data_IF_064256245979
#
_entry.id   IF_064256245979
#
_cell.length_a   1.000
_cell.length_b   1.000
_cell.length_c   1.000
_cell.angle_alpha   90.00
_cell.angle_beta   90.00
_cell.angle_gamma   90.00
#
_symmetry.space_group_name_H-M   'P 1'
#
loop_
_entity.id
_entity.type
_entity.pdbx_description
1 polymer ?
#
# COMPACT_ATOMS: atom_id res chain seq x y z
N UNK A 1 -2.79 -24.27 -12.25
CA UNK A 1 -3.79 -23.57 -11.63
C UNK A 1 -3.71 -22.02 -11.97
N UNK A 2 -3.89 -21.43 -12.86
CA UNK A 2 -3.86 -19.79 -12.81
C UNK A 2 -5.40 -19.46 -11.51
N UNK A 3 -4.47 -18.70 -11.13
CA UNK A 3 -5.60 -17.46 -9.96
C UNK A 3 -5.94 -16.54 -10.85
N UNK A 4 -6.80 -16.56 -10.97
CA UNK A 4 -7.96 -15.40 -11.68
C UNK A 4 -7.36 -14.34 -11.26
N UNK A 5 -6.87 -13.30 -11.91
CA UNK A 5 -6.51 -11.39 -11.47
C UNK A 5 -7.39 -11.60 -10.93
N UNK A 6 -7.77 -11.05 -9.35
CA UNK A 6 -8.45 -10.46 -8.40
C UNK A 6 -9.26 -9.18 -9.66
N UNK A 7 -10.51 -9.52 -9.68
CA UNK A 7 -11.08 -8.22 -10.18
C UNK A 7 -11.83 -7.43 -9.03
N UNK A 8 -11.59 -6.17 -9.52
CA UNK A 8 -12.00 -5.43 -8.61
C UNK A 8 -13.50 -4.91 -8.10
N UNK A 9 -13.83 -6.14 -7.27
CA UNK A 9 -14.52 -6.40 -6.12
C UNK A 9 -15.42 -4.87 -5.63
N UNK A 10 -17.17 -4.43 -6.87
CA UNK A 10 -17.21 -3.20 -6.32
C UNK A 10 -18.63 -3.68 -6.20
N UNK A 11 -19.06 -2.46 -5.50
CA UNK A 11 -20.72 -2.44 -5.15
C UNK A 11 -21.81 -1.86 -6.40
N UNK A 12 -21.04 -2.51 -7.49
CA UNK A 12 -21.89 -1.65 -8.69
C UNK A 12 -23.01 -2.77 -8.88
N UNK A 13 -23.20 -3.78 -8.36
CA UNK A 13 -24.66 -4.87 -8.29
C UNK A 13 -25.32 -4.57 -7.25
N UNK A 14 -24.88 -3.48 -6.64
CA UNK A 14 -25.84 -3.39 -5.46
C UNK A 14 -27.40 -2.76 -5.25
N UNK A 15 -28.54 -3.41 -4.98
CA UNK A 15 -29.49 -2.49 -4.91
C UNK A 15 -29.39 -0.94 -4.52
N UNK A 16 -30.17 -0.01 -5.15
CA UNK A 16 -29.68 1.36 -4.97
C UNK A 16 -31.38 1.91 -5.21
N UNK A 17 -31.79 2.96 -4.37
CA UNK A 17 -32.65 4.27 -5.00
C UNK A 17 -32.19 4.87 -6.19
N UNK A 18 -32.90 5.72 -6.98
CA UNK A 18 -32.54 6.47 -8.31
C UNK A 18 -31.79 7.61 -7.45
N UNK A 19 -30.66 8.11 -8.20
CA UNK A 19 -30.20 8.90 -8.17
C UNK A 19 -30.66 10.22 -8.44
N UNK A 20 -32.02 10.17 -9.06
CA UNK A 20 -32.73 11.30 -9.73
C UNK A 20 -33.82 11.35 -8.62
N UNK A 21 -33.84 10.81 -7.20
CA UNK A 21 -34.96 10.96 -6.42
C UNK A 21 -35.07 12.57 -5.67
N UNK A 22 -36.14 12.98 -4.92
CA UNK A 22 -36.26 14.23 -4.73
C UNK A 22 -35.91 14.28 -3.39
N UNK A 23 -35.36 13.38 -2.50
CA UNK A 23 -34.26 13.48 -1.66
C UNK A 23 -32.90 13.15 -2.31
N UNK A 24 -32.10 12.40 -2.88
CA UNK A 24 -31.02 13.08 -3.09
C UNK A 24 -30.79 13.66 -4.32
N UNK A 25 -31.31 14.78 -4.65
CA UNK A 25 -31.17 16.15 -5.30
C UNK A 25 -31.09 17.44 -4.34
N UNK A 26 -31.86 16.94 -2.79
CA UNK A 26 -31.81 17.87 -1.74
C UNK A 26 -30.50 17.58 -0.83
N UNK A 27 -30.20 16.16 -0.74
CA UNK A 27 -29.33 15.68 -0.27
C UNK A 27 -27.84 16.33 -0.83
N UNK A 28 -27.64 16.26 -2.02
CA UNK A 28 -26.76 17.15 -2.91
C UNK A 28 -26.51 18.19 -2.99
N UNK A 29 -27.48 18.88 -2.94
CA UNK A 29 -27.59 20.73 -2.72
C UNK A 29 -27.05 20.53 -1.81
N UNK A 30 -27.72 20.13 -0.39
CA UNK A 30 -26.44 20.29 1.35
C UNK A 30 -25.03 19.86 0.73
N UNK A 31 -25.08 19.05 0.40
CA UNK A 31 -23.39 18.72 0.38
C UNK A 31 -22.49 20.00 -0.10
N UNK A 32 -23.22 20.02 -1.65
CA UNK A 32 -22.46 20.99 -1.94
C UNK A 32 -22.34 22.48 -1.04
N UNK A 33 -23.66 22.99 -0.27
CA UNK A 33 -23.29 24.30 0.53
C UNK A 33 -22.31 24.13 1.46
N UNK A 34 -22.47 25.23 2.07
CA UNK A 34 -22.12 25.48 3.60
C UNK A 34 -22.07 24.80 4.52
N UNK A 35 -23.22 23.93 4.58
CA UNK A 35 -23.66 23.36 5.78
C UNK A 35 -22.67 21.47 5.68
N UNK A 36 -22.82 21.54 4.37
CA UNK A 36 -22.25 20.02 4.06
C UNK A 36 -20.46 19.70 3.48
N UNK A 37 -20.05 21.32 3.57
CA UNK A 37 -18.55 21.02 3.46
C UNK A 37 -18.43 21.65 2.13
N UNK A 38 -18.77 21.98 1.75
CA UNK A 38 -18.70 22.58 0.10
C UNK A 38 -18.24 21.47 -0.89
N UNK A 39 -18.12 20.51 -0.50
CA UNK A 39 -17.70 19.43 -1.29
C UNK A 39 -18.34 19.07 -2.89
N UNK A 40 -16.92 18.84 -3.87
CA UNK A 40 -16.73 18.96 -5.29
C UNK A 40 -18.13 17.81 -5.51
N UNK A 41 -19.08 18.34 -7.07
CA UNK A 41 -19.69 17.23 -7.34
C UNK A 41 -19.67 15.90 -7.45
N UNK A 42 -18.34 15.82 -7.83
CA UNK A 42 -18.22 14.16 -7.99
C UNK A 42 -18.35 13.50 -6.74
N UNK A 43 -17.35 14.13 -5.99
CA UNK A 43 -17.70 13.73 -4.02
C UNK A 43 -18.83 13.66 -3.65
N UNK A 44 -20.11 14.60 -3.79
CA UNK A 44 -21.08 14.51 -3.48
C UNK A 44 -22.27 13.46 -4.17
N UNK A 45 -21.49 12.73 -5.24
CA UNK A 45 -22.45 11.86 -5.99
C UNK A 45 -22.18 10.28 -5.68
N UNK A 46 -20.93 10.48 -5.07
CA UNK A 46 -19.74 9.46 -4.44
C UNK A 46 -20.43 8.93 -3.16
N UNK A 47 -20.60 10.16 -2.10
CA UNK A 47 -21.41 10.03 -0.91
C UNK A 47 -22.89 9.80 -1.15
N UNK A 48 -23.66 10.37 -1.80
CA UNK A 48 -25.36 9.71 -1.99
C UNK A 48 -25.41 8.66 -2.66
N UNK A 49 -24.87 8.15 -3.67
CA UNK A 49 -24.87 6.73 -4.32
C UNK A 49 -24.36 5.67 -3.18
N UNK A 50 -23.70 5.62 -2.19
CA UNK A 50 -23.64 5.15 -0.66
C UNK A 50 -24.91 5.09 0.20
N UNK A 51 -24.99 6.72 0.59
CA UNK A 51 -26.57 6.56 0.89
C UNK A 51 -27.39 5.43 0.63
N UNK A 52 -27.95 5.86 -0.96
CA UNK A 52 -29.00 5.20 -1.19
C UNK A 52 -28.84 3.92 -1.70
N UNK A 53 -27.67 3.12 -1.44
CA UNK A 53 -27.72 1.83 -1.53
C UNK A 53 -27.97 1.22 0.02
N UNK A 54 -27.17 1.97 1.17
CA UNK A 54 -27.65 1.96 2.58
C UNK A 54 -29.34 1.82 3.29
N UNK A 55 -29.88 2.89 2.18
CA UNK A 55 -31.22 3.01 2.75
C UNK A 55 -31.75 2.13 1.83
N UNK A 56 -31.68 1.47 0.76
CA UNK A 56 -32.73 0.36 -0.43
C UNK A 56 -32.14 -0.80 0.46
N UNK A 57 -31.24 -0.75 1.01
CA UNK A 57 -30.76 -2.05 1.80
C UNK A 57 -31.84 -1.77 2.84
N UNK A 58 -31.81 -0.70 4.29
CA UNK A 58 -32.64 -0.77 5.10
C UNK A 58 -34.01 -1.18 5.23
N UNK A 59 -34.71 -0.11 3.74
CA UNK A 59 -36.15 -0.54 3.06
C UNK A 59 -36.22 -1.15 1.79
N UNK A 60 -35.89 -2.56 1.84
CA UNK A 60 -35.96 -3.15 0.72
C UNK A 60 -37.41 -2.99 -0.13
N UNK A 61 -38.41 -3.31 0.87
CA UNK A 61 -39.60 -3.34 0.08
C UNK A 61 -40.55 -1.77 -0.30
N UNK A 62 -39.49 -0.61 -0.12
CA UNK A 62 -40.02 0.38 -0.60
C UNK A 62 -40.06 0.82 -1.43
N UNK A 63 -40.23 1.49 -2.63
CA UNK A 63 -39.75 2.08 -3.74
C UNK A 63 -39.63 3.44 -4.20
N UNK A 64 -40.08 4.23 -2.44
CA UNK A 64 -40.10 5.90 -2.58
C UNK A 64 -39.23 6.08 -1.29
N UNK A 65 -38.69 7.16 -1.39
CA UNK A 65 -37.67 7.65 -0.21
C UNK A 65 -38.10 8.56 0.53
N UNK A 66 -38.91 8.69 1.69
CA UNK A 66 -39.40 9.82 2.23
C UNK A 66 -38.47 9.95 3.31
N UNK A 67 -38.83 11.06 4.26
CA UNK A 67 -37.40 11.68 5.34
C UNK A 67 -37.50 10.82 6.53
N UNK A 68 -39.26 10.40 6.66
CA UNK A 68 -39.33 9.22 8.02
C UNK A 68 -39.00 7.94 7.64
N UNK A 69 -38.84 7.78 6.39
CA UNK A 69 -37.85 6.35 6.31
C UNK A 69 -36.27 6.49 6.66
N UNK A 70 -35.80 7.59 5.78
CA UNK A 70 -34.55 7.81 6.29
C UNK A 70 -34.36 7.80 7.68
N UNK A 71 -34.64 8.48 8.24
CA UNK A 71 -34.84 8.50 9.90
C UNK A 71 -35.15 7.21 10.83
N UNK A 72 -35.82 6.80 9.71
CA UNK A 72 -35.78 4.93 10.70
C UNK A 72 -35.07 4.15 10.42
N UNK A 73 -34.08 4.41 8.97
CA UNK A 73 -33.28 4.00 9.11
C UNK A 73 -31.71 4.38 9.92
N UNK A 74 -31.82 5.29 9.83
CA UNK A 74 -30.27 5.46 10.79
C UNK A 74 -30.90 6.15 11.79
N UNK A 75 -32.02 5.63 12.88
CA UNK A 75 -32.49 5.67 14.22
C UNK A 75 -32.26 4.06 14.21
N UNK A 76 -32.43 2.82 13.50
CA UNK A 76 -32.28 1.46 13.85
C UNK A 76 -30.47 0.92 13.50
N UNK A 77 -29.65 0.96 15.07
CA UNK A 77 -28.63 0.50 15.48
C UNK A 77 -28.67 -0.83 14.75
N UNK A 78 -29.41 -1.86 14.93
CA UNK A 78 -29.52 -3.01 14.01
C UNK A 78 -29.99 -3.29 12.52
N UNK A 79 -30.37 -2.33 11.81
CA UNK A 79 -30.23 -2.06 10.77
C UNK A 79 -28.66 -1.57 10.04
N UNK A 80 -28.15 -1.02 10.61
CA UNK A 80 -27.00 -0.64 10.45
C UNK A 80 -25.90 -1.24 10.67
N UNK A 81 -25.91 -2.48 11.68
CA UNK A 81 -25.13 -3.82 12.06
C UNK A 81 -25.18 -4.84 10.62
N UNK A 82 -26.08 -4.84 10.77
CA UNK A 82 -26.59 -5.77 9.72
C UNK A 82 -26.30 -5.66 8.26
N UNK A 83 -26.26 -4.16 7.93
CA UNK A 83 -25.61 -3.32 6.65
C UNK A 83 -23.90 -3.53 7.37
N UNK A 84 -23.39 -3.60 7.78
CA UNK A 84 -22.14 -3.64 8.16
C UNK A 84 -21.53 -5.07 7.57
N UNK A 85 -22.35 -5.97 8.56
CA UNK A 85 -21.87 -7.52 8.15
C UNK A 85 -21.84 -7.47 6.85
N UNK A 86 -23.08 -7.34 5.93
CA UNK A 86 -23.58 -7.84 4.78
C UNK A 86 -22.59 -7.22 3.66
N UNK A 87 -21.60 -5.54 3.95
CA UNK A 87 -20.25 -5.62 3.67
C UNK A 87 -19.59 -5.97 3.23
N UNK A 88 -19.52 -6.83 4.70
CA UNK A 88 -18.05 -8.06 4.88
C UNK A 88 -17.60 -9.72 4.21
N UNK A 89 -19.51 -9.77 4.63
CA UNK A 89 -19.78 -10.95 3.81
C UNK A 89 -19.95 -11.46 2.78
N UNK A 90 -21.20 -10.59 2.11
CA UNK A 90 -21.94 -11.11 1.21
C UNK A 90 -20.81 -9.88 -0.31
N UNK A 91 -20.48 -8.78 0.57
CA UNK A 91 -20.13 -8.29 -0.70
C UNK A 91 -18.58 -8.11 -0.61
N UNK A 92 -18.07 -8.58 -0.09
CA UNK A 92 -16.64 -8.61 0.29
C UNK A 92 -15.86 -7.22 -0.13
N UNK A 93 -16.38 -6.40 0.60
CA UNK A 93 -15.93 -4.80 0.43
C UNK A 93 -14.58 -4.65 1.11
N UNK A 94 -13.71 -4.21 0.84
CA UNK A 94 -12.54 -4.09 1.05
C UNK A 94 -12.64 -3.15 2.35
N UNK A 95 -11.61 -3.43 3.47
CA UNK A 95 -11.90 -1.71 4.30
C UNK A 95 -12.05 -0.45 4.31
N UNK A 96 -11.32 0.22 3.14
CA UNK A 96 -11.58 1.23 3.18
C UNK A 96 -12.78 1.56 2.02
N UNK A 97 -13.42 0.97 1.54
CA UNK A 97 -14.86 1.14 1.02
C UNK A 97 -15.29 1.02 2.06
N UNK A 98 -15.43 -0.05 2.97
CA UNK A 98 -16.63 0.22 4.11
C UNK A 98 -16.37 1.20 5.18
N UNK A 99 -15.28 2.18 4.94
CA UNK A 99 -15.17 3.17 5.65
C UNK A 99 -15.17 4.40 4.58
N UNK A 100 -15.33 4.05 3.52
CA UNK A 100 -16.21 5.21 2.66
C UNK A 100 -18.03 4.73 2.71
N UNK A 101 -18.66 3.66 3.29
CA UNK A 101 -19.78 3.96 3.30
C UNK A 101 -20.14 4.58 4.63
N UNK A 102 -19.21 4.15 5.92
CA UNK A 102 -19.46 4.85 7.17
C UNK A 102 -19.68 5.96 7.34
N UNK A 103 -18.40 7.37 6.32
CA UNK A 103 -18.47 8.15 6.41
C UNK A 103 -19.26 8.48 5.85
N UNK A 104 -19.93 8.26 4.66
CA UNK A 104 -20.88 8.78 4.00
C UNK A 104 -22.41 8.57 4.75
N UNK A 105 -22.55 7.54 5.46
CA UNK A 105 -23.94 7.88 6.58
C UNK A 105 -23.90 8.12 7.56
N UNK A 106 -22.41 8.89 8.25
CA UNK A 106 -22.19 9.95 9.48
C UNK A 106 -22.74 11.39 8.30
N UNK A 107 -22.62 11.70 7.44
CA UNK A 107 -23.04 12.85 6.72
C UNK A 107 -24.14 13.10 6.51
N UNK A 108 -24.99 12.31 6.25
CA UNK A 108 -26.53 11.47 6.20
C UNK A 108 -26.95 11.27 7.52
N UNK A 109 -26.30 11.26 8.27
CA UNK A 109 -26.65 11.43 10.13
C UNK A 109 -27.23 13.10 10.23
N UNK A 110 -25.53 13.90 9.85
CA UNK A 110 -25.94 15.05 9.74
C UNK A 110 -26.50 15.87 9.55
N UNK A 111 -26.84 15.66 7.96
CA UNK A 111 -27.89 16.27 7.29
C UNK A 111 -29.75 16.10 8.17
N UNK A 112 -29.83 14.82 8.62
CA UNK A 112 -30.91 14.68 9.24
C UNK A 112 -31.08 15.27 10.42
N UNK A 113 -30.29 15.89 10.90
CA UNK A 113 -30.36 16.52 12.35
C UNK A 113 -30.10 18.06 12.54
N UNK A 114 -30.00 18.43 10.89
CA UNK A 114 -30.40 20.11 10.51
C UNK A 114 -31.92 20.28 9.86
N UNK A 115 -32.23 19.34 9.38
CA UNK A 115 -33.07 19.49 8.46
C UNK A 115 -34.56 18.58 9.11
N UNK A 116 -35.08 19.47 10.96
CA UNK A 116 -35.88 19.48 11.80
C UNK A 116 -36.56 17.65 12.17
N UNK A 117 -35.45 17.14 12.24
CA UNK A 117 -35.61 15.71 12.79
C UNK A 117 -36.69 16.08 14.29
N UNK A 118 -37.65 15.08 14.90
CA UNK A 118 -38.16 15.54 16.42
C UNK A 118 -37.11 15.50 17.27
N UNK A 119 -37.12 15.46 18.51
CA UNK A 119 -36.88 15.33 19.41
C UNK A 119 -35.99 13.90 19.85
N UNK A 120 -36.91 12.78 19.46
CA UNK A 120 -36.82 11.66 19.41
C UNK A 120 -35.93 10.88 18.90
N UNK A 121 -35.88 11.37 17.45
CA UNK A 121 -35.11 11.07 16.32
C UNK A 121 -33.64 11.97 16.45
N UNK A 122 -33.60 12.90 17.10
CA UNK A 122 -31.96 13.41 17.46
C UNK A 122 -31.41 12.73 18.72
N UNK A 123 -32.36 11.79 19.68
CA UNK A 123 -31.79 11.36 20.38
C UNK A 123 -30.95 9.98 19.65
N UNK A 124 -31.88 9.42 18.78
CA UNK A 124 -31.78 7.76 17.68
C UNK A 124 -30.56 8.38 17.05
N UNK A 125 -30.58 9.42 16.40
CA UNK A 125 -29.36 9.94 15.61
C UNK A 125 -27.62 9.96 15.91
N UNK A 126 -28.16 10.64 17.54
CA UNK A 126 -26.64 10.61 18.52
C UNK A 126 -26.23 9.57 18.87
N UNK A 127 -26.97 8.36 18.96
CA UNK A 127 -26.22 7.20 19.20
C UNK A 127 -26.12 6.43 18.09
N UNK A 128 -26.56 6.53 17.35
CA UNK A 128 -25.97 6.14 15.29
C UNK A 128 -25.13 6.40 15.41
N UNK A 129 -24.59 8.08 15.80
CA UNK A 129 -23.41 8.73 15.39
C UNK A 129 -22.08 8.06 16.44
N UNK A 130 -22.75 7.28 17.81
CA UNK A 130 -21.66 7.09 18.71
C UNK A 130 -21.24 5.66 17.96
N UNK A 131 -22.34 4.91 17.23
CA UNK A 131 -22.18 3.21 16.87
C UNK A 131 -21.05 3.72 15.67
N UNK A 132 -21.37 4.84 15.08
CA UNK A 132 -20.68 4.59 13.48
C UNK A 132 -19.02 4.98 13.85
N UNK A 133 -18.83 6.24 15.07
CA UNK A 133 -17.42 6.44 15.44
C UNK A 133 -16.84 5.16 15.85
N UNK A 134 -17.35 4.22 16.63
CA UNK A 134 -17.00 3.32 17.27
C UNK A 134 -16.53 2.10 16.19
N UNK A 135 -17.40 1.43 15.11
CA UNK A 135 -17.58 0.34 13.91
C UNK A 135 -16.49 1.28 12.88
N UNK A 136 -16.22 2.46 12.46
CA UNK A 136 -14.96 3.49 12.10
C UNK A 136 -13.77 2.95 12.78
N UNK A 137 -13.65 3.67 13.73
CA UNK A 137 -12.45 2.86 14.49
C UNK A 137 -12.12 1.12 14.20
N UNK A 138 -13.11 0.28 14.59
CA UNK A 138 -12.99 -1.36 14.46
C UNK A 138 -12.43 -1.13 12.69
N UNK A 139 -12.90 -1.16 11.90
CA UNK A 139 -12.29 -0.99 10.72
C UNK A 139 -11.51 -0.50 10.68
N UNK A 140 -10.71 0.79 10.84
CA UNK A 140 -9.74 1.09 10.77
C UNK A 140 -8.52 0.32 11.55
N UNK A 141 -8.55 -0.06 12.70
CA UNK A 141 -8.16 -0.99 13.49
C UNK A 141 -7.57 -2.28 12.43
N UNK A 142 -8.72 -2.93 12.00
CA UNK A 142 -8.47 -3.86 11.14
C UNK A 142 -7.65 -4.15 10.06
N UNK A 143 -8.08 -2.84 9.07
CA UNK A 143 -7.15 -1.89 7.52
C UNK A 143 -5.94 -1.98 8.22
N UNK A 144 -5.74 -1.06 9.71
CA UNK A 144 -3.90 -1.03 9.65
C UNK A 144 -3.38 -2.44 9.96
N UNK A 145 -4.53 -3.30 10.94
CA UNK A 145 -3.52 -4.79 11.36
C UNK A 145 -2.94 -5.41 9.63
N UNK A 146 -4.48 -5.26 9.14
CA UNK A 146 -4.08 -6.03 7.59
C UNK A 146 -2.85 -5.35 6.87
N UNK A 147 -2.46 -4.06 6.86
CA UNK A 147 -1.81 -3.43 6.42
C UNK A 147 -0.36 -3.50 6.88
N UNK A 148 -0.08 -4.13 7.97
CA UNK A 148 0.87 -4.83 8.62
C UNK A 148 1.02 -6.19 8.57
N UNK A 149 0.30 -6.92 8.54
CA UNK A 149 0.71 -8.03 7.39
C UNK A 149 0.61 -8.92 6.61
N UNK A 150 -0.01 -7.42 5.49
CA UNK A 150 0.01 -8.31 4.48
C UNK A 150 0.91 -7.35 3.24
N UNK A 151 1.80 -8.49 2.69
CA UNK A 151 3.16 -8.21 2.29
C UNK A 151 2.95 -8.16 0.67
N UNK A 152 1.82 -8.94 -0.14
CA UNK A 152 1.75 -8.83 -1.34
C UNK A 152 1.42 -7.97 -1.88
N UNK A 153 2.09 -6.60 -2.62
CA UNK A 153 1.90 -5.64 -3.19
C UNK A 153 0.74 -5.52 -4.68
N UNK A 154 0.62 -6.76 -5.44
CA UNK A 154 -0.42 -6.41 -6.11
C UNK A 154 -1.64 -6.56 -5.63
N UNK A 155 -1.79 -7.68 -4.34
CA UNK A 155 -3.52 -7.43 -3.74
C UNK A 155 -3.35 -6.38 -2.62
N UNK A 156 -2.08 -5.40 -1.98
CA UNK A 156 -2.99 -4.29 -1.99
C UNK A 156 -3.34 -3.13 -3.35
N UNK A 157 -1.99 -3.20 -4.32
CA UNK A 157 -2.87 -2.19 -5.73
C UNK A 157 -4.09 -2.76 -6.08
N UNK A 158 -4.44 -3.99 -5.95
CA UNK A 158 -6.18 -4.26 -6.62
C UNK A 158 -6.67 -3.31 -5.81
N UNK A 159 -6.68 -4.04 -4.52
CA UNK A 159 -7.74 -2.72 -3.29
C UNK A 159 -7.69 -1.18 -3.36
N UNK A 160 -6.44 -0.79 -4.03
CA UNK A 160 -6.58 0.24 -4.26
C UNK A 160 -5.93 1.65 -2.93
N UNK A 161 -5.12 0.12 -2.10
CA UNK A 161 -4.57 0.63 -0.99
C UNK A 161 -2.80 1.51 -0.50
N UNK A 162 -2.14 0.39 -2.25
CA UNK A 162 -0.84 1.21 -2.41
C UNK A 162 -0.73 2.59 -2.92
N UNK A 163 -0.07 3.09 -2.29
CA UNK A 163 0.52 4.47 -2.77
C UNK A 163 1.54 4.35 -3.85
N UNK A 164 1.23 5.15 -5.06
CA UNK A 164 2.58 5.39 -5.55
C UNK A 164 3.59 6.58 -5.40
N UNK A 165 5.12 6.61 -5.79
CA UNK A 165 5.77 7.79 -5.84
C UNK A 165 5.08 8.70 -6.41
N UNK A 166 4.34 9.31 -7.00
CA UNK A 166 3.79 10.30 -7.34
C UNK A 166 2.97 10.62 -6.69
N UNK A 167 1.79 10.23 -6.00
CA UNK A 167 1.15 10.71 -5.01
C UNK A 167 1.31 10.75 -3.93
N UNK A 168 2.64 10.06 -3.53
CA UNK A 168 3.61 10.74 -2.00
C UNK A 168 4.21 12.44 -2.47
N UNK A 169 5.05 12.41 -3.71
CA UNK A 169 5.67 13.46 -3.97
C UNK A 169 4.34 14.60 -4.10
N UNK A 170 3.09 14.46 -4.48
CA UNK A 170 1.74 15.36 -4.49
C UNK A 170 1.29 15.88 -3.27
N UNK A 171 1.61 14.86 -2.23
CA UNK A 171 1.10 14.93 -0.71
C UNK A 171 2.27 16.83 -0.54
N UNK A 172 3.47 16.30 -0.98
CA UNK A 172 4.09 17.69 -0.27
C UNK A 172 3.61 19.16 -1.51
N UNK A 173 3.69 18.96 -2.62
CA UNK A 173 2.73 19.85 -3.68
C UNK A 173 1.25 20.78 -2.68
N UNK A 174 0.64 19.24 -1.86
CA UNK A 174 -0.60 19.85 -1.94
C UNK A 174 -0.56 20.92 -0.26
N UNK A 175 0.37 20.60 0.38
CA UNK A 175 0.46 20.78 1.84
C UNK A 175 1.53 22.44 2.05
N UNK A 176 2.41 22.39 0.70
CA UNK A 176 3.46 23.48 0.46
C UNK A 176 2.89 24.90 0.71
N UNK A 177 1.20 25.45 0.02
CA UNK A 177 0.46 26.46 0.29
C UNK A 177 0.52 26.88 1.61
N UNK A 178 -0.05 25.92 2.31
CA UNK A 178 -0.50 26.16 3.54
C UNK A 178 0.80 26.46 4.44
N UNK A 179 1.85 25.33 4.01
CA UNK A 179 3.16 25.75 5.25
C UNK A 179 3.44 27.08 4.52
N UNK A 180 3.88 27.74 3.61
CA UNK A 180 4.11 28.85 3.47
C UNK A 180 3.73 30.14 4.28
N UNK A 181 1.73 30.23 4.11
CA UNK A 181 0.83 30.80 4.55
C UNK A 181 1.31 30.53 6.37
N UNK A 182 1.48 29.48 6.69
CA UNK A 182 2.30 29.70 8.64
C UNK A 182 3.01 30.06 8.31
N UNK A 183 3.97 29.96 7.86
CA UNK A 183 5.57 30.66 8.00
C UNK A 183 5.27 31.80 7.51
N UNK A 184 4.90 32.65 6.65
CA UNK A 184 4.65 34.08 6.71
C UNK A 184 3.96 34.76 7.98
N UNK A 185 3.16 33.95 8.65
CA UNK A 185 2.31 34.54 9.42
C UNK A 185 3.28 34.54 10.63
N UNK A 186 4.42 33.79 11.00
CA UNK A 186 5.39 33.57 11.66
C UNK A 186 6.40 34.41 11.76
N UNK A 187 6.82 34.95 10.64
CA UNK A 187 7.98 35.71 10.00
C UNK A 187 7.45 37.07 10.68
N UNK A 188 5.99 37.68 10.14
CA UNK A 188 5.44 38.82 10.92
C UNK A 188 4.90 39.25 12.12
N UNK A 189 5.53 37.86 12.54
CA UNK A 189 5.23 38.33 13.96
C UNK A 189 6.52 37.79 15.09
N UNK A 190 7.01 39.41 15.29
CA UNK A 190 8.25 39.03 15.93
C UNK A 190 8.16 38.70 17.61
N UNK A 191 9.07 37.78 17.88
CA UNK A 191 8.45 37.79 19.47
C UNK A 191 8.70 38.56 20.66
N UNK A 192 9.08 39.85 20.26
CA UNK A 192 8.86 41.12 21.00
C UNK A 192 7.53 41.84 21.73
N UNK A 193 6.59 41.51 20.48
CA UNK A 193 5.36 42.10 20.58
C UNK A 193 4.11 41.42 20.37
N UNK A 194 3.93 40.56 21.71
CA UNK A 194 2.76 39.82 21.37
C UNK A 194 1.53 40.28 21.64
N UNK A 195 0.69 40.67 20.70
CA UNK A 195 -0.99 41.04 20.62
C UNK A 195 -1.65 39.57 20.38
N UNK A 196 -2.68 39.07 20.87
CA UNK A 196 -3.40 37.97 21.04
C UNK A 196 -4.20 37.87 19.66
N UNK A 197 -3.82 38.94 18.56
CA UNK A 197 -4.93 38.62 17.58
C UNK A 197 -4.16 38.40 16.33
N UNK A 198 -2.44 38.14 16.49
CA UNK A 198 -1.71 37.83 15.01
C UNK A 198 -1.12 37.40 15.03
N UNK A 199 -1.10 36.28 16.28
CA UNK A 199 -0.12 34.76 16.90
C UNK A 199 -0.20 33.73 15.67
N UNK A 200 0.30 32.91 15.18
CA UNK A 200 -0.31 31.64 13.99
C UNK A 200 -0.70 30.62 14.96
N UNK A 201 -1.62 30.45 14.98
CA UNK A 201 -2.64 28.87 16.21
C UNK A 201 -1.76 27.70 16.00
N UNK A 202 -1.78 27.50 17.79
CA UNK A 202 -0.93 26.40 17.85
C UNK A 202 -1.38 24.71 17.34
N UNK A 203 -2.37 24.79 16.45
CA UNK A 203 -2.66 23.70 14.90
C UNK A 203 -1.68 24.16 13.86
N UNK A 204 -1.51 25.65 13.75
CA UNK A 204 -0.68 25.63 12.54
C UNK A 204 1.14 25.54 12.87
N UNK A 205 1.28 25.91 13.89
CA UNK A 205 2.86 25.18 14.57
C UNK A 205 2.96 24.05 14.63
N UNK A 206 1.58 23.27 14.97
CA UNK A 206 1.98 21.42 15.19
C UNK A 206 1.67 20.96 13.11
N UNK A 207 1.02 21.37 13.09
CA UNK A 207 0.72 21.23 11.44
C UNK A 207 2.36 21.61 10.48
N UNK A 208 2.96 22.59 11.17
CA UNK A 208 4.23 23.52 10.09
C UNK A 208 5.03 22.00 10.80
N UNK A 209 5.25 21.53 12.05
CA UNK A 209 6.15 20.54 12.28
C UNK A 209 5.74 19.16 11.46
N UNK A 210 4.11 19.03 11.62
CA UNK A 210 4.49 17.19 10.77
C UNK A 210 4.73 17.44 9.42
N UNK A 211 4.16 18.65 8.73
CA UNK A 211 5.05 19.19 7.55
C UNK A 211 6.21 19.21 7.14
N UNK A 212 6.94 19.92 8.00
CA UNK A 212 8.86 19.70 7.49
C UNK A 212 8.98 18.30 7.77
N UNK A 213 8.47 17.04 9.35
CA UNK A 213 8.87 15.86 9.10
C UNK A 213 8.71 15.45 7.71
N UNK A 214 7.46 15.28 6.89
CA UNK A 214 7.31 14.85 5.67
C UNK A 214 7.79 14.93 4.40
N UNK A 215 8.06 16.56 4.74
CA UNK A 215 8.77 16.92 3.72
C UNK A 215 10.15 16.38 3.37
N UNK A 216 10.89 16.10 4.95
CA UNK A 216 12.00 15.42 5.18
C UNK A 216 12.18 14.12 4.44
N UNK A 217 11.11 13.62 5.17
CA UNK A 217 10.86 12.08 4.19
C UNK A 217 10.90 11.67 3.08
N UNK A 218 10.49 12.76 2.50
CA UNK A 218 10.02 12.80 0.95
C UNK A 218 11.53 13.32 -0.03
N UNK A 219 11.55 14.10 0.83
CA UNK A 219 12.65 15.08 -0.38
C UNK A 219 14.34 14.87 0.14
N UNK A 220 14.69 14.53 1.37
CA UNK A 220 15.46 14.29 1.62
C UNK A 220 16.03 13.17 1.96
N UNK A 221 15.95 12.30 0.34
CA UNK A 221 16.52 10.96 0.61
C UNK A 221 17.39 10.31 0.59
N UNK A 222 17.53 9.03 1.13
CA UNK A 222 19.05 8.04 1.57
C UNK A 222 18.94 8.14 3.01
N UNK A 223 17.98 8.11 4.09
CA UNK A 223 18.37 8.32 5.18
C UNK A 223 17.42 7.68 6.18
N UNK A 224 17.74 7.12 7.14
CA UNK A 224 16.67 6.88 7.89
C UNK A 224 15.55 7.32 8.73
N UNK A 225 14.61 7.32 8.25
CA UNK A 225 13.40 7.86 9.01
C UNK A 225 12.98 8.39 10.61
N UNK A 226 13.85 7.71 11.15
CA UNK A 226 13.89 8.30 12.36
C UNK A 226 15.78 8.88 12.82
N UNK A 227 16.28 9.00 11.83
CA UNK A 227 17.27 10.12 12.01
C UNK A 227 16.98 11.31 12.54
N UNK A 228 16.16 11.64 11.48
CA UNK A 228 15.75 13.35 11.68
C UNK A 228 15.18 13.27 13.28
N UNK A 229 14.88 12.47 13.52
CA UNK A 229 14.67 12.82 15.28
C UNK A 229 15.51 13.21 15.68
N UNK A 230 16.91 12.89 15.29
CA UNK A 230 18.22 13.56 16.54
C UNK A 230 18.77 14.72 15.90
N UNK A 231 18.10 15.02 14.68
CA UNK A 231 18.55 16.25 13.77
C UNK A 231 18.77 17.61 14.75
N UNK A 232 19.65 18.33 15.27
CA UNK A 232 19.97 19.18 15.90
C UNK A 232 19.91 20.35 15.00
N UNK A 233 19.78 21.71 15.73
CA UNK A 233 19.57 23.06 15.26
C UNK A 233 20.59 23.40 14.58
N UNK A 234 22.05 23.09 15.66
CA UNK A 234 23.56 23.61 14.71
C UNK A 234 23.72 22.52 13.93
N UNK A 235 23.22 21.34 13.59
CA UNK A 235 23.50 20.30 12.47
C UNK A 235 23.31 21.20 11.45
N UNK A 236 21.81 22.06 10.98
CA UNK A 236 21.58 22.04 9.93
C UNK A 236 22.71 23.45 9.37
N UNK A 237 23.25 24.84 10.15
CA UNK A 237 24.42 25.47 9.66
C UNK A 237 25.95 24.53 9.44
N UNK A 238 26.02 23.63 9.61
CA UNK A 238 27.48 22.75 10.08
C UNK A 238 27.19 22.27 8.52
N UNK A 239 26.23 21.75 7.89
CA UNK A 239 25.77 21.06 6.71
C UNK A 239 26.23 22.04 5.48
N UNK A 240 25.83 23.48 5.66
CA UNK A 240 26.09 24.54 4.65
C UNK A 240 27.93 23.92 4.05
N UNK A 241 28.64 24.28 5.83
CA UNK A 241 30.00 24.21 5.00
C UNK A 241 30.53 22.73 4.66
N UNK A 242 29.68 21.91 4.65
CA UNK A 242 30.42 20.55 4.91
C UNK A 242 29.82 19.86 2.88
N UNK A 243 29.19 21.11 2.09
CA UNK A 243 28.64 20.32 0.93
C UNK A 243 26.79 19.83 1.24
N UNK A 244 26.25 19.73 2.29
CA UNK A 244 25.16 19.71 2.25
C UNK A 244 25.09 18.30 3.34
N UNK A 245 26.15 18.04 3.83
CA UNK A 245 26.35 16.17 4.47
C UNK A 245 26.44 16.86 5.88
N UNK A 246 25.07 16.30 6.57
CA UNK A 246 25.37 16.11 7.76
C UNK A 246 25.59 14.75 8.55
N UNK A 247 26.82 14.93 9.18
CA UNK A 247 28.17 12.99 9.16
C UNK A 247 27.45 12.70 10.42
N UNK A 248 27.73 11.54 10.55
CA UNK A 248 26.84 10.48 11.56
C UNK A 248 27.62 10.57 12.55
N UNK A 249 28.94 10.87 13.36
CA UNK A 249 29.16 11.24 14.40
C UNK A 249 28.63 12.41 14.67
N UNK A 250 27.86 13.08 14.56
CA UNK A 250 27.15 14.14 15.07
C UNK A 250 26.06 13.80 15.72
N UNK A 251 24.86 12.39 14.94
CA UNK A 251 23.61 12.24 15.58
C UNK A 251 24.34 10.99 16.79
N UNK A 252 24.29 11.67 17.87
CA UNK A 252 24.22 10.67 19.57
C UNK A 252 23.84 9.21 19.01
N UNK A 253 23.56 8.83 18.45
CA UNK A 253 22.72 7.28 17.93
C UNK A 253 23.21 5.63 17.10
N UNK A 254 24.74 6.09 17.38
CA UNK A 254 25.80 5.09 16.84
C UNK A 254 25.75 3.69 17.51
N UNK A 255 25.20 4.14 18.94
CA UNK A 255 25.23 2.53 19.88
C UNK A 255 23.81 1.71 19.57
N UNK A 256 22.75 2.43 19.17
CA UNK A 256 21.26 2.18 18.94
C UNK A 256 21.09 2.08 17.48
N UNK A 257 21.45 2.70 16.72
CA UNK A 257 20.74 2.28 15.31
C UNK A 257 22.38 2.60 14.43
N UNK A 258 23.55 3.05 14.40
CA UNK A 258 24.49 2.62 14.24
C UNK A 258 24.97 4.09 13.00
N UNK A 259 25.67 3.39 11.40
CA UNK A 259 25.85 4.13 10.36
C UNK A 259 24.86 4.99 9.94
N UNK A 260 24.55 6.55 9.63
CA UNK A 260 23.61 7.18 9.02
C UNK A 260 24.02 8.60 8.29
N UNK A 261 24.15 9.22 7.40
CA UNK A 261 24.07 10.55 6.72
C UNK A 261 23.20 11.19 6.36
N UNK A 262 23.21 12.55 6.29
CA UNK A 262 21.89 13.07 5.38
C UNK A 262 22.66 14.02 4.49
N UNK A 263 22.24 14.25 3.42
CA UNK A 263 22.51 15.14 1.91
C UNK A 263 21.36 16.37 2.16
N UNK A 264 21.34 17.29 2.34
CA UNK A 264 20.31 18.18 2.55
C UNK A 264 20.96 19.36 1.34
N UNK A 265 20.21 19.61 0.18
CA UNK A 265 20.81 20.75 -0.95
C UNK A 265 19.88 21.91 -0.32
N UNK A 266 20.59 22.54 -0.82
CA UNK A 266 20.32 24.46 -0.81
C UNK A 266 18.63 24.54 -0.20
N UNK A 267 17.74 24.00 -1.37
CA UNK A 267 16.48 23.99 -0.87
C UNK A 267 16.24 23.60 -0.04
N UNK A 268 16.39 22.10 0.74
CA UNK A 268 15.98 21.64 1.90
C UNK A 268 16.65 22.56 2.92
N UNK A 269 17.97 23.38 3.36
CA UNK A 269 18.72 23.70 4.28
C UNK A 269 17.50 24.78 4.38
N UNK A 270 17.62 26.09 3.07
CA UNK A 270 16.12 27.00 2.92
C UNK A 270 14.95 26.96 3.65
N UNK A 271 14.38 25.53 3.59
CA UNK A 271 12.72 25.36 4.41
C UNK A 271 13.77 25.14 5.56
N UNK A 272 14.35 24.13 6.33
CA UNK A 272 14.51 23.92 7.35
C UNK A 272 15.23 25.38 8.51
N UNK A 273 15.61 26.36 7.93
CA UNK A 273 16.02 28.02 8.19
C UNK A 273 14.56 28.71 8.68
N UNK A 274 13.84 28.65 7.70
CA UNK A 274 12.44 29.34 8.02
C UNK A 274 11.87 28.59 8.85
N UNK A 275 11.80 27.42 8.56
CA UNK A 275 11.10 26.70 10.19
C UNK A 275 12.11 27.10 11.44
N UNK A 276 12.97 26.61 11.77
CA UNK A 276 14.06 26.80 12.65
C UNK A 276 14.04 28.66 13.00
N UNK A 277 14.37 29.73 12.12
CA UNK A 277 13.99 30.81 12.91
C UNK A 277 12.77 31.38 12.99
N UNK A 278 12.07 31.11 12.51
CA UNK A 278 10.21 31.80 12.53
C UNK A 278 9.29 30.95 13.53
N UNK A 279 9.36 29.89 13.38
CA UNK A 279 8.13 28.50 13.50
C UNK A 279 8.98 27.88 14.90
N UNK A 280 10.07 26.83 15.18
CA UNK A 280 10.77 26.49 16.15
C UNK A 280 10.49 27.83 17.44
N UNK A 281 10.80 28.70 17.30
CA UNK A 281 10.79 29.16 18.89
C UNK A 281 9.52 29.56 19.16
N UNK A 282 8.25 30.08 18.51
CA UNK A 282 7.21 29.98 18.86
C UNK A 282 6.69 28.52 19.79
N UNK A 283 7.23 27.64 19.83
CA UNK A 283 7.12 26.20 20.06
C UNK A 283 7.62 26.01 21.37
N UNK A 284 8.36 27.18 22.16
CA UNK A 284 9.02 27.18 23.29
C UNK A 284 9.93 26.14 23.39
N UNK A 285 10.87 25.66 22.51
CA UNK A 285 11.75 24.75 22.56
C UNK A 285 12.43 24.21 23.88
N UNK A 286 12.39 23.05 24.17
CA UNK A 286 13.16 22.59 25.93
C UNK A 286 14.54 21.72 24.88
N UNK A 287 14.56 21.38 24.29
CA UNK A 287 15.96 21.02 23.71
C UNK A 287 16.29 21.37 22.44
N UNK A 288 17.44 21.02 22.29
CA UNK A 288 17.83 21.33 20.87
C UNK A 288 17.73 21.00 19.62
N UNK A 289 16.90 19.93 19.40
CA UNK A 289 15.99 18.91 17.98
C UNK A 289 15.94 19.65 17.46
N UNK A 290 15.72 19.75 16.13
CA UNK A 290 14.82 20.69 15.33
C UNK A 290 13.41 20.52 15.33
N UNK A 291 12.78 19.15 15.12
CA UNK A 291 11.33 18.57 15.23
C UNK A 291 10.84 18.44 17.15
N UNK A 292 10.58 19.60 17.42
CA UNK A 292 9.60 19.47 18.26
C UNK A 292 8.15 19.66 18.21
N UNK A 293 7.59 18.84 19.85
CA UNK A 293 6.17 19.11 19.76
C UNK A 293 5.70 20.45 19.92
N UNK A 294 4.28 20.82 20.36
CA UNK A 294 3.90 21.81 20.70
C UNK A 294 4.15 22.23 22.16
N UNK A 295 4.48 20.87 23.03
CA UNK A 295 5.01 21.31 24.03
C UNK A 295 6.42 21.63 24.50
N UNK A 296 7.32 22.13 23.47
CA UNK A 296 8.45 22.22 23.21
C UNK A 296 9.68 21.18 23.75
N UNK A 297 8.88 19.71 23.76
CA UNK A 297 9.98 18.33 24.03
C UNK A 297 10.18 17.77 22.26
N UNK A 298 11.15 16.73 22.39
CA UNK A 298 11.68 16.20 20.92
C UNK A 298 9.93 15.26 20.64
N UNK A 299 10.06 15.51 18.98
CA UNK A 299 9.20 14.32 18.84
C UNK A 299 9.52 13.13 18.29
N UNK A 300 9.10 12.19 18.94
CA UNK A 300 9.33 11.41 18.92
C UNK A 300 9.04 10.03 17.76
N UNK A 301 7.17 10.40 17.73
CA UNK A 301 6.78 9.53 16.47
C UNK A 301 6.60 9.91 15.51
N UNK A 302 7.52 10.68 14.47
CA UNK A 302 7.75 10.63 13.45
C UNK A 302 6.91 9.62 12.39
N UNK A 303 6.99 8.54 12.35
CA UNK A 303 6.14 7.40 11.52
C UNK A 303 4.60 8.11 11.88
N UNK A 304 4.13 8.48 12.96
CA UNK A 304 2.85 8.84 12.96
C UNK A 304 2.18 9.99 12.31
N UNK A 305 3.53 11.04 11.66
CA UNK A 305 3.14 12.17 11.65
C UNK A 305 2.87 11.71 9.60
N UNK A 306 4.16 11.06 9.44
CA UNK A 306 3.86 10.59 7.46
C UNK A 306 2.46 10.00 7.25
N UNK A 307 2.07 9.24 7.72
CA UNK A 307 0.96 8.50 8.10
C UNK A 307 -0.38 9.32 8.06
N UNK A 308 -0.46 10.28 8.92
CA UNK A 308 -1.26 10.94 9.33
C UNK A 308 -1.52 11.75 7.95
N UNK A 309 -0.35 13.24 7.36
CA UNK A 309 -0.32 14.00 6.71
C UNK A 309 -0.71 13.26 5.45
N UNK A 310 0.01 12.16 4.78
CA UNK A 310 0.02 11.02 3.78
C UNK A 310 -1.57 10.66 4.20
N UNK A 311 -2.32 10.01 4.76
CA UNK A 311 -3.26 9.70 4.45
C UNK A 311 -4.55 10.71 4.43
N UNK A 312 -4.46 11.68 5.22
CA UNK A 312 -5.19 12.86 4.62
C UNK A 312 -5.10 13.32 3.13
N UNK A 313 -3.95 13.53 2.69
CA UNK A 313 -3.67 14.12 1.15
C UNK A 313 -4.23 12.72 0.21
N UNK A 314 -4.37 11.58 0.40
CA UNK A 314 -3.93 10.37 -0.50
C UNK A 314 -5.23 9.29 -0.30
N UNK A 315 -5.96 9.13 0.79
CA UNK A 315 -6.71 7.79 1.85
C UNK A 315 -5.76 7.11 2.18
N UNK A 316 -5.09 6.91 1.74
CA UNK A 316 -3.84 5.58 1.39
C UNK A 316 -3.16 5.99 3.29
N UNK A 317 -2.60 5.29 3.82
CA UNK A 317 -1.76 4.40 4.61
C UNK A 317 -0.90 4.41 4.94
N UNK A 318 0.54 5.32 4.73
CA UNK A 318 2.28 4.96 4.59
C UNK A 318 2.81 5.12 5.78
N UNK A 319 3.09 4.09 6.55
CA UNK A 319 4.49 4.03 7.35
C UNK A 319 5.95 4.32 6.87
N UNK A 320 6.75 4.59 7.63
CA UNK A 320 8.37 4.75 6.89
C UNK A 320 8.84 3.42 6.30
N UNK A 321 8.15 2.04 6.81
CA UNK A 321 8.56 0.58 6.11
C UNK A 321 7.82 0.77 4.88
N UNK A 322 6.65 1.10 4.99
CA UNK A 322 5.68 1.36 3.18
C UNK A 322 6.27 2.39 2.89
N UNK A 323 6.73 3.23 3.06
CA UNK A 323 7.54 4.09 2.03
C UNK A 323 8.37 3.59 1.64
N UNK A 324 9.30 2.92 2.21
CA UNK A 324 11.06 2.56 1.98
C UNK A 324 10.09 1.49 0.31
N UNK A 325 9.08 0.50 0.88
CA UNK A 325 8.76 -0.32 -0.01
C UNK A 325 8.18 -0.12 -0.92
N UNK A 326 7.43 1.03 -1.32
CA UNK A 326 6.97 2.14 -2.41
C UNK A 326 8.52 2.57 -3.58
N UNK A 327 9.47 3.00 -2.61
CA UNK A 327 10.51 3.66 -3.30
C UNK A 327 11.47 2.20 -3.53
N UNK A 328 11.60 1.47 -3.18
CA UNK A 328 12.05 0.45 -3.49
C UNK A 328 11.64 -0.76 -5.08
N UNK A 329 10.06 -0.89 -4.68
CA UNK A 329 9.28 -0.76 -5.85
C UNK A 329 9.13 0.02 -7.27
N UNK A 330 9.21 1.49 -7.05
CA UNK A 330 9.03 1.80 -7.76
C UNK A 330 10.47 2.26 -8.79
N UNK A 331 11.98 2.02 -7.79
CA UNK A 331 12.74 1.72 -8.62
C UNK A 331 13.05 0.45 -9.39
N UNK A 332 12.43 -0.43 -8.93
CA UNK A 332 12.61 -1.61 -10.41
C UNK A 332 12.38 -1.10 -11.40
N UNK A 333 11.29 -0.57 -11.78
CA UNK A 333 10.48 -0.03 -12.70
C UNK A 333 11.32 1.66 -13.47
N UNK A 334 12.13 2.08 -13.47
CA UNK A 334 12.63 3.32 -13.70
C UNK A 334 14.41 3.28 -13.39
N UNK A 335 15.13 2.35 -12.65
CA UNK A 335 16.32 2.50 -12.88
C UNK A 335 16.80 1.31 -13.13
N UNK A 336 17.96 1.45 -13.29
CA UNK A 336 19.33 0.31 -13.81
C UNK A 336 19.58 -0.70 -12.41
N UNK A 337 20.01 -1.99 -12.71
CA UNK A 337 19.99 -2.92 -11.15
C UNK A 337 22.00 -1.77 -10.11
N UNK A 338 22.23 -1.68 -11.00
CA UNK A 338 23.52 -0.80 -9.94
C UNK A 338 22.36 0.33 -9.25
N UNK A 339 21.89 1.61 -9.72
CA UNK A 339 21.10 2.54 -9.07
C UNK A 339 20.12 1.84 -8.04
N UNK A 340 19.44 0.48 -8.43
CA UNK A 340 18.83 0.22 -7.69
C UNK A 340 19.54 -0.38 -6.27
N UNK A 341 20.42 -0.81 -6.84
CA UNK A 341 21.42 -1.56 -5.47
C UNK A 341 21.32 -0.49 -4.82
N UNK A 342 22.30 0.93 -5.23
CA UNK A 342 22.49 2.08 -4.50
C UNK A 342 21.77 2.35 -3.70
N UNK A 343 19.71 2.46 -4.00
CA UNK A 343 19.19 2.82 -2.90
C UNK A 343 18.66 1.73 -2.42
N UNK A 344 18.86 0.04 -2.21
CA UNK A 344 18.20 -0.71 -1.99
C UNK A 344 19.66 -0.90 -0.60
N UNK A 345 21.29 -0.35 -0.66
CA UNK A 345 22.24 -0.35 0.03
C UNK A 345 21.68 0.17 1.31
N UNK A 346 22.77 -1.40 1.96
CA UNK A 346 22.08 -1.06 3.86
C UNK A 346 21.78 0.35 4.78
N UNK A 347 21.13 0.67 4.55
CA UNK A 347 20.46 1.72 6.00
C UNK A 347 19.44 0.36 7.16
N UNK A 348 20.30 -0.37 7.18
CA UNK A 348 19.63 -1.47 7.92
C UNK A 348 18.11 -1.78 8.24
N UNK A 349 17.47 -1.55 7.47
CA UNK A 349 16.22 -1.86 7.26
C UNK A 349 15.46 -2.54 5.80
N UNK A 350 16.37 -3.57 5.77
CA UNK A 350 15.50 -4.61 4.57
C UNK A 350 14.40 -4.77 4.34
N UNK A 351 13.80 -4.80 3.22
CA UNK A 351 12.34 -5.23 3.68
C UNK A 351 12.57 -6.22 2.73
N UNK A 352 11.86 -7.05 3.10
CA UNK A 352 12.11 -8.60 2.87
C UNK A 352 10.98 -8.87 1.88
N UNK A 353 9.98 -8.24 1.51
CA UNK A 353 9.44 -7.84 0.40
C UNK A 353 9.71 -7.53 -0.77
N UNK A 354 10.49 -6.27 -0.87
CA UNK A 354 11.25 -6.01 -1.79
C UNK A 354 12.34 -6.76 -2.39
N UNK A 355 12.68 -7.24 -1.55
CA UNK A 355 13.85 -8.41 -1.77
C UNK A 355 13.41 -9.98 -2.38
N UNK A 356 12.27 -10.29 -1.86
CA UNK A 356 11.37 -11.04 -2.85
C UNK A 356 10.76 -10.38 -4.11
N UNK A 357 10.13 -8.87 -4.64
CA UNK A 357 10.21 -8.56 -6.01
C UNK A 357 11.01 -8.36 -6.36
N UNK A 358 11.68 -8.57 -5.93
CA UNK A 358 13.53 -7.64 -6.92
C UNK A 358 13.82 -9.22 -7.57
N UNK A 359 13.62 -10.22 -6.51
CA UNK A 359 14.02 -11.88 -6.91
C UNK A 359 13.27 -12.54 -8.07
N UNK A 360 11.91 -12.24 -8.21
CA UNK A 360 10.39 -12.80 -8.74
C UNK A 360 11.39 -12.03 -9.84
N UNK A 361 10.95 -10.82 -10.24
CA UNK A 361 11.36 -9.85 -11.07
C UNK A 361 12.72 -10.28 -11.98
N UNK A 362 13.84 -10.50 -11.25
CA UNK A 362 15.15 -10.92 -11.36
C UNK A 362 14.77 -12.38 -12.56
N UNK A 363 14.24 -13.23 -11.85
CA UNK A 363 13.69 -14.91 -12.18
C UNK A 363 13.32 -14.71 -13.59
N UNK A 364 12.66 -13.24 -13.69
CA UNK A 364 11.67 -13.25 -14.80
C UNK A 364 12.71 -13.04 -15.84
N UNK A 365 13.26 -12.16 -15.76
CA UNK A 365 14.54 -11.53 -16.82
C UNK A 365 15.39 -12.91 -16.91
N UNK A 366 16.08 -13.56 -16.13
CA UNK A 366 16.69 -14.75 -16.42
C UNK A 366 16.09 -15.68 -17.66
N UNK A 367 14.76 -15.92 -16.89
CA UNK A 367 13.79 -17.01 -17.77
C UNK A 367 13.73 -16.65 -19.14
N UNK A 368 13.50 -15.25 -19.55
CA UNK A 368 13.28 -14.50 -20.98
C UNK A 368 14.52 -14.16 -21.55
N UNK A 369 15.60 -14.24 -21.04
CA UNK A 369 16.94 -13.89 -21.82
C UNK A 369 17.35 -15.70 -21.60
N UNK A 370 17.15 -16.54 -21.02
CA UNK A 370 17.83 -17.88 -21.03
C UNK A 370 16.93 -18.76 -22.34
N UNK A 371 15.43 -18.31 -22.42
CA UNK A 371 15.00 -18.71 -23.23
C UNK A 371 15.09 -17.77 -25.10
N UNK A 372 15.65 -16.86 -25.01
CA UNK A 372 16.21 -16.12 -26.11
C UNK A 372 17.59 -16.55 -26.31
N UNK A 373 18.38 -17.01 -25.07
CA UNK A 373 19.39 -17.78 -25.67
C UNK A 373 19.50 -18.91 -25.85
N UNK A 374 18.28 -19.84 -25.66
CA UNK A 374 18.46 -21.12 -26.09
C UNK A 374 17.72 -21.49 -27.56
N UNK A 375 16.66 -20.37 -27.82
CA UNK A 375 16.01 -19.82 -29.19
C UNK A 375 17.40 -19.93 -30.33
N UNK A 376 18.15 -19.07 -30.02
CA UNK A 376 19.38 -19.15 -31.09
C UNK A 376 20.40 -20.05 -30.50
N UNK A 377 20.71 -20.33 -29.65
CA UNK A 377 21.11 -21.94 -30.17
C UNK A 377 20.67 -23.22 -30.33
N UNK A 378 19.42 -22.89 -30.58
CA UNK A 378 18.66 -24.41 -31.38
C UNK A 378 18.83 -24.00 -32.63
N UNK A 379 18.69 -22.75 -33.17
CA UNK A 379 18.62 -22.34 -34.34
C UNK A 379 17.49 -23.09 -35.47
N UNK A 380 17.47 -22.99 -36.51
CA UNK A 380 16.51 -24.00 -37.76
C UNK A 380 16.39 -25.13 -37.06
N UNK A 381 16.54 -25.90 -36.14
CA UNK A 381 16.47 -27.23 -35.98
C UNK A 381 15.40 -27.71 -34.62
N UNK A 382 15.42 -26.80 -33.61
CA UNK A 382 14.48 -26.19 -32.70
C UNK A 382 13.69 -25.70 -32.86
N UNK A 383 12.99 -25.31 -33.83
CA UNK A 383 11.63 -25.16 -34.32
C UNK A 383 11.30 -26.13 -35.33
N UNK A 384 12.32 -27.15 -35.57
CA UNK A 384 12.09 -28.32 -36.49
C UNK A 384 11.80 -29.69 -35.42
N UNK A 385 11.67 -29.23 -34.28
CA UNK A 385 10.73 -30.78 -33.55
C UNK A 385 9.17 -30.28 -33.83
N UNK A 386 8.86 -30.73 -34.92
CA UNK A 386 8.23 -30.73 -35.78
C UNK A 386 6.29 -30.29 -35.22
N UNK A 387 5.98 -28.97 -35.27
CA UNK A 387 4.43 -28.76 -34.67
C UNK A 387 4.17 -29.17 -35.26
N UNK A 388 3.78 -30.28 -36.35
CA UNK A 388 3.75 -31.27 -37.18
C UNK A 388 3.56 -32.06 -36.40
N UNK A 389 4.84 -33.14 -35.76
CA UNK A 389 5.11 -34.31 -35.10
C UNK A 389 3.75 -34.11 -33.59
N UNK A 390 4.07 -33.28 -32.83
CA UNK A 390 3.83 -32.86 -31.90
C UNK A 390 2.03 -32.95 -31.89
N UNK A 391 1.54 -32.14 -32.54
CA UNK A 391 0.02 -32.11 -33.42
C UNK A 391 -0.53 -33.53 -33.64
N UNK A 392 0.54 -34.11 -34.69
CA UNK A 392 -0.08 -35.61 -35.08
C UNK A 392 0.25 -36.55 -33.94
N UNK A 393 0.66 -36.49 -32.78
CA UNK A 393 1.23 -36.87 -31.63
C UNK A 393 -0.70 -36.76 -30.53
N UNK A 394 -0.56 -35.30 -30.42
CA UNK A 394 -2.36 -35.27 -30.07
C UNK A 394 -3.56 -35.63 -30.91
N UNK A 395 -3.26 -35.42 -32.12
CA UNK A 395 -4.10 -35.90 -33.03
C UNK A 395 -4.51 -37.87 -32.60
N UNK A 396 -4.02 -38.29 -31.98
CA UNK A 396 -3.66 -39.43 -32.11
C UNK A 396 -3.10 -40.50 -33.45
N UNK A 397 -2.37 -39.98 -34.27
CA UNK A 397 -2.16 -40.37 -35.67
C UNK A 397 -0.85 -41.39 -35.85
N UNK A 398 0.07 -41.37 -34.63
CA UNK A 398 1.16 -42.07 -34.74
C UNK A 398 1.45 -42.13 -32.79
N UNK A 399 1.93 -43.06 -32.31
CA UNK A 399 1.79 -43.40 -31.17
C UNK A 399 3.29 -43.38 -31.03
N UNK A 400 3.86 -42.47 -30.83
CA UNK A 400 5.56 -42.33 -29.38
C UNK A 400 5.23 -43.26 -28.56
N UNK A 401 5.58 -44.49 -28.64
CA UNK A 401 5.96 -45.13 -27.55
C UNK A 401 6.71 -44.34 -26.12
N UNK A 402 5.68 -43.86 -25.45
CA UNK A 402 6.52 -43.11 -24.01
C UNK A 402 7.30 -43.97 -23.14
N UNK A 403 7.78 -43.85 -22.23
CA UNK A 403 8.72 -44.71 -21.29
C UNK A 403 6.97 -44.82 -20.16
N UNK A 404 6.39 -44.57 -20.37
CA UNK A 404 5.11 -44.44 -19.78
C UNK A 404 3.77 -45.72 -20.16
N UNK A 405 4.44 -46.36 -21.39
CA UNK A 405 3.79 -46.93 -22.30
C UNK A 405 4.89 -48.67 -22.37
N UNK A 406 6.07 -47.95 -22.40
CA UNK A 406 6.89 -49.34 -22.03
C UNK A 406 7.55 -49.83 -20.86
N UNK A 407 7.37 -48.61 -19.99
CA UNK A 407 8.04 -49.34 -18.28
C UNK A 407 6.90 -50.57 -17.77
N UNK A 408 5.70 -50.36 -18.41
CA UNK A 408 5.16 -51.40 -17.33
C UNK A 408 5.48 -53.08 -18.39
N UNK A 409 5.00 -52.80 -19.88
CA UNK A 409 5.49 -54.13 -20.39
C UNK A 409 6.76 -54.59 -20.06
N UNK A 410 7.86 -53.66 -19.55
CA UNK A 410 9.05 -54.11 -19.27
C UNK A 410 9.09 -54.65 -18.29
N UNK A 411 8.59 -54.24 -17.33
CA UNK A 411 8.45 -54.89 -15.93
C UNK A 411 7.77 -56.22 -15.77
N UNK A 412 7.17 -56.21 -16.34
CA UNK A 412 6.01 -57.67 -16.71
C UNK A 412 7.02 -58.59 -17.07
N UNK A 413 7.65 -58.13 -18.33
CA UNK A 413 9.15 -59.46 -18.73
C UNK A 413 9.69 -59.72 -17.72
N UNK A 414 10.49 -58.53 -17.03
CA UNK A 414 11.30 -59.11 -16.39
C UNK A 414 11.06 -59.61 -14.87
N UNK A 415 10.01 -59.69 -14.78
CA UNK A 415 9.58 -60.32 -13.78
C UNK A 415 8.99 -62.18 -14.12
N UNK A 416 8.59 -61.86 -15.20
CA UNK A 416 8.09 -63.01 -15.82
C UNK A 416 9.74 -63.72 -16.25
N UNK A 417 10.39 -63.25 -16.49
CA UNK A 417 11.70 -64.30 -17.11
C UNK A 417 12.68 -65.06 -15.75
N UNK A 418 12.05 -64.20 -14.77
CA UNK A 418 12.69 -64.99 -13.26
C UNK A 418 14.34 -64.63 -13.42
N UNK A 419 14.98 -64.02 -14.17
CA UNK A 419 16.58 -64.08 -14.47
C UNK A 419 17.11 -64.42 -13.08
N UNK A 420 17.86 -65.66 -13.10
CA UNK A 420 18.27 -65.72 -11.41
C UNK A 420 19.36 -65.14 -11.52
N UNK A 421 19.43 -64.39 -9.80
CA UNK A 421 20.45 -63.17 -9.45
C UNK A 421 20.32 -61.78 -10.42
N UNK A 422 19.40 -61.11 -10.58
CA UNK A 422 19.50 -60.30 -11.80
C UNK A 422 20.02 -59.26 -10.77
N UNK A 423 20.12 -58.70 -9.33
CA UNK A 423 20.60 -57.81 -9.01
C UNK A 423 21.97 -57.58 -8.95
N UNK A 424 22.52 -59.32 -8.85
CA UNK A 424 24.07 -59.26 -8.94
C UNK A 424 24.58 -58.92 -10.14
N UNK A 425 23.33 -60.01 -11.40
CA UNK A 425 23.83 -59.52 -12.84
C UNK A 425 24.41 -57.56 -12.70
N UNK A 426 23.15 -57.06 -12.71
CA UNK A 426 23.17 -55.46 -12.92
C UNK A 426 24.49 -54.84 -11.95
N UNK A 427 24.60 -55.47 -10.91
CA UNK A 427 26.14 -54.83 -9.97
C UNK A 427 27.24 -55.16 -10.79
N UNK A 428 27.45 -56.29 -11.59
CA UNK A 428 28.34 -56.74 -12.34
C UNK A 428 28.79 -55.89 -13.17
N UNK A 429 27.79 -55.94 -14.24
CA UNK A 429 27.65 -54.81 -15.49
C UNK A 429 27.96 -53.51 -14.75
N UNK A 430 27.20 -53.39 -14.11
CA UNK A 430 27.74 -51.75 -13.57
C UNK A 430 28.99 -51.35 -13.15
N UNK A 431 29.79 -52.29 -12.14
CA UNK A 431 31.02 -52.44 -12.03
C UNK A 431 32.50 -52.94 -13.14
N UNK A 432 31.86 -53.51 -13.90
CA UNK A 432 32.71 -54.41 -14.98
C UNK A 432 32.56 -53.56 -16.74
N UNK A 433 31.99 -52.68 -16.69
CA UNK A 433 31.38 -52.15 -17.91
C UNK A 433 32.02 -50.78 -18.10
N UNK A 434 32.71 -50.23 -19.27
CA UNK A 434 33.34 -48.95 -19.34
C UNK A 434 31.91 -47.96 -19.31
N UNK A 435 32.79 -46.94 -18.80
CA UNK A 435 31.70 -45.62 -18.58
C UNK A 435 31.41 -45.01 -19.44
N UNK A 436 31.31 -45.61 -20.95
CA UNK A 436 31.38 -44.58 -22.27
C UNK A 436 29.90 -45.96 -22.65
N UNK A 437 29.55 -47.39 -22.59
CA UNK A 437 27.88 -47.78 -22.70
C UNK A 437 26.51 -47.43 -21.80
N UNK A 438 27.19 -46.45 -20.17
CA UNK A 438 26.28 -45.35 -19.78
C UNK A 438 25.55 -44.48 -20.41
N UNK A 439 26.09 -44.10 -21.38
CA UNK A 439 25.44 -42.65 -22.14
C UNK A 439 24.94 -43.21 -22.99
N UNK A 440 23.77 -42.40 -23.57
CA UNK A 440 22.76 -42.28 -24.84
C UNK A 440 21.70 -43.99 -24.54
N UNK A 441 21.03 -44.03 -25.48
CA UNK A 441 20.47 -45.41 -25.46
C UNK A 441 20.50 -46.51 -24.50
N UNK A 442 22.00 -47.01 -24.70
CA UNK A 442 22.28 -48.39 -23.84
C UNK A 442 22.14 -47.87 -22.43
N UNK A 443 22.81 -46.87 -21.56
CA UNK A 443 22.52 -45.85 -20.26
C UNK A 443 20.95 -45.85 -20.14
N UNK A 444 20.49 -45.58 -20.73
CA UNK A 444 18.82 -45.10 -20.28
C UNK A 444 18.01 -46.52 -19.93
N UNK A 445 18.53 -47.33 -21.39
CA UNK A 445 18.24 -48.67 -21.24
C UNK A 445 18.45 -49.68 -19.77
N UNK A 446 19.54 -49.35 -19.51
CA UNK A 446 19.93 -50.07 -18.37
C UNK A 446 19.76 -49.78 -17.19
N UNK A 447 19.33 -47.94 -17.02
CA UNK A 447 18.58 -47.31 -16.02
C UNK A 447 17.47 -47.94 -15.55
N UNK A 448 16.77 -48.25 -16.61
CA UNK A 448 15.22 -48.32 -16.55
C UNK A 448 15.16 -49.77 -16.28
N UNK A 449 16.28 -50.82 -16.23
CA UNK A 449 16.43 -52.42 -15.89
C UNK A 449 17.13 -52.18 -14.29
N UNK A 450 17.66 -50.79 -13.78
CA UNK A 450 17.71 -50.94 -12.24
C UNK A 450 16.46 -50.51 -11.49
#
# INVERSE_FOLDING_TARGET
>A
MEKEKGQRLSSNGVPSFDMSCTFAEQFTAWLKGSGGGCKSDRQAQQLISKCLKFLKFCSEDEDHLTLDIVDFCLCSPNLLFKFFDSMQSEWQLGHAGRIGYLDAIAELVTYSKVNGASEAVLSGLSTTDTYLKKMRKTVSKMMRLQWTSDLDIDVLEAKGHWATMDELLGVVSRYLPRYEAVLRTCKDTPVQHIQPTQTASPFDLSFATKFLAVYLFIQVKGSRPMTYQYLTVDMVPTAKTNGGFVDQKMFKTAGKYGFDSLLLTDTNMSVLEGYITYIRPLLKPKCEYVLVTRNGVQHNKLGELMSKLVFEATGKYVHPTRYRQIVETSSCKVLQSADQSAISEDQKHSSNVAKVHYRKQRSREVATKARECLEKLHGDSGTKLDKEDVERFWRGEEKLVSLDDLFPVFHFVVIRARIPHLGSEIHFIDDMVDAHVHVGEQGHMFTTLK
#
